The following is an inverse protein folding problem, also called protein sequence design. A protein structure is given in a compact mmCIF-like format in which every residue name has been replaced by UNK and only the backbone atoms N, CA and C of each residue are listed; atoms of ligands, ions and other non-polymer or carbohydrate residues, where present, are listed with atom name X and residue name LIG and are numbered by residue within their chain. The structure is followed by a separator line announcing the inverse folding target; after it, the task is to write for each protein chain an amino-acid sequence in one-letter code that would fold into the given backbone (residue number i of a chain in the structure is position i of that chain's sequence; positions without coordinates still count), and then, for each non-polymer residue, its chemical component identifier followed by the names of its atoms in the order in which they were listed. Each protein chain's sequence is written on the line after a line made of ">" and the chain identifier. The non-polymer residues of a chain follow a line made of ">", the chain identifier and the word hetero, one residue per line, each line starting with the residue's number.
data_IF_107637533411
#
_entry.id   IF_107637533411
#
_cell.length_a   1.000
_cell.length_b   1.000
_cell.length_c   1.000
_cell.angle_alpha   90.00
_cell.angle_beta   90.00
_cell.angle_gamma   90.00
#
_symmetry.space_group_name_H-M   'P 1'
#
loop_
_entity.id
_entity.type
_entity.pdbx_description
1 polymer ?
#
# COMPACT_ATOMS: atom_id res chain seq x y z
N UNK A 1 -16.66 -5.68 -12.18
CA UNK A 1 -17.21 -5.21 -11.15
C UNK A 1 -18.31 -5.97 -10.55
N UNK A 2 -18.11 -6.60 -9.36
CA UNK A 2 -18.68 -7.77 -9.09
C UNK A 2 -20.38 -7.43 -8.48
N UNK A 3 -21.21 -8.43 -8.49
CA UNK A 3 -22.29 -7.72 -7.90
C UNK A 3 -21.76 -7.99 -6.71
N UNK A 4 -23.23 -7.13 -5.47
CA UNK A 4 -22.32 -7.05 -4.09
C UNK A 4 -22.92 -8.49 -3.23
N UNK A 5 -23.44 -9.21 -3.94
CA UNK A 5 -23.65 -10.74 -2.76
C UNK A 5 -22.14 -11.33 -3.03
N UNK A 6 -21.38 -11.10 -4.01
CA UNK A 6 -20.28 -11.60 -4.56
C UNK A 6 -19.10 -10.76 -3.63
N UNK A 7 -18.98 -9.77 -3.17
CA UNK A 7 -18.31 -8.96 -2.41
C UNK A 7 -18.00 -9.08 -0.72
N UNK A 8 -19.66 -9.96 -0.66
CA UNK A 8 -19.98 -10.15 0.59
C UNK A 8 -18.99 -11.11 1.00
N UNK A 9 -19.68 -12.48 0.44
CA UNK A 9 -18.81 -13.64 0.25
C UNK A 9 -17.54 -13.73 0.50
N UNK A 10 -16.81 -12.81 -0.75
CA UNK A 10 -15.61 -12.54 -0.98
C UNK A 10 -14.79 -11.73 1.17
N UNK A 11 -15.45 -11.55 1.33
CA UNK A 11 -15.17 -10.98 2.87
C UNK A 11 -15.62 -11.81 4.26
N UNK A 12 -16.84 -12.50 3.99
CA UNK A 12 -17.01 -13.48 4.77
C UNK A 12 -16.22 -14.96 4.93
N UNK A 13 -15.92 -15.08 3.75
CA UNK A 13 -14.91 -16.20 3.69
C UNK A 13 -13.72 -16.32 4.26
N UNK A 14 -12.93 -15.07 4.28
CA UNK A 14 -11.64 -14.91 5.41
C UNK A 14 -11.94 -15.21 6.68
N UNK A 15 -12.80 -14.30 6.73
CA UNK A 15 -13.05 -14.14 8.36
C UNK A 15 -13.28 -15.58 9.03
N UNK A 16 -13.64 -16.86 8.67
CA UNK A 16 -13.05 -17.84 9.40
C UNK A 16 -11.35 -18.48 9.34
N UNK A 17 -11.07 -17.52 8.47
CA UNK A 17 -9.26 -18.13 8.30
C UNK A 17 -8.57 -17.40 9.24
N UNK A 18 -8.95 -15.77 9.77
CA UNK A 18 -8.93 -14.85 10.45
C UNK A 18 -8.64 -15.63 11.57
N UNK A 19 -10.07 -16.14 11.69
CA UNK A 19 -10.18 -16.46 13.69
C UNK A 19 -9.43 -17.66 13.75
N UNK A 20 -8.90 -18.10 12.73
CA UNK A 20 -8.03 -19.79 12.96
C UNK A 20 -7.19 -19.52 13.13
N UNK A 21 -6.45 -18.07 12.21
CA UNK A 21 -5.02 -17.25 12.39
C UNK A 21 -4.85 -17.15 13.91
N UNK A 22 -5.93 -16.46 14.51
CA UNK A 22 -5.95 -15.60 15.82
C UNK A 22 -5.97 -16.56 16.76
N UNK A 23 -6.74 -17.95 16.63
CA UNK A 23 -7.05 -18.60 17.70
C UNK A 23 -6.41 -19.54 18.27
N UNK A 24 -5.63 -20.33 16.91
CA UNK A 24 -5.07 -21.70 16.48
C UNK A 24 -3.82 -21.54 16.24
N UNK A 25 -3.47 -20.57 15.30
CA UNK A 25 -2.03 -20.64 14.79
C UNK A 25 -1.29 -19.53 15.99
N UNK A 26 -1.95 -18.93 16.15
CA UNK A 26 -1.38 -17.73 17.42
C UNK A 26 -0.68 -16.91 16.89
N UNK A 27 -0.76 -16.86 15.82
CA UNK A 27 0.17 -15.45 14.95
C UNK A 27 0.50 -14.45 15.41
N UNK A 28 1.36 -13.64 15.91
CA UNK A 28 1.46 -12.13 16.42
C UNK A 28 0.89 -11.18 15.15
N UNK A 29 -0.08 -10.80 15.71
CA UNK A 29 -0.33 -9.10 15.12
C UNK A 29 -0.37 -9.97 13.68
N UNK A 30 -1.50 -10.43 13.19
CA UNK A 30 -1.96 -11.02 12.48
C UNK A 30 -2.81 -10.03 10.98
N UNK A 31 -2.55 -9.40 9.77
CA UNK A 31 -3.24 -8.51 8.98
C UNK A 31 -3.83 -8.86 7.82
N UNK A 32 -4.55 -8.33 7.42
CA UNK A 32 -5.86 -9.24 6.53
C UNK A 32 -6.13 -7.89 5.73
N UNK A 33 -6.28 -7.77 4.76
CA UNK A 33 -6.83 -6.19 3.42
C UNK A 33 -6.93 -7.28 2.34
N UNK A 34 -8.54 -7.66 1.78
CA UNK A 34 -8.77 -8.26 0.90
C UNK A 34 -8.14 -9.72 0.28
N UNK A 35 -7.53 -9.91 -0.24
CA UNK A 35 -6.89 -10.74 -0.82
C UNK A 35 -5.33 -10.95 -0.08
N UNK A 36 -5.02 -9.93 0.54
CA UNK A 36 -3.51 -10.06 1.33
C UNK A 36 -3.77 -10.32 2.71
N UNK A 37 -2.61 -11.34 3.00
CA UNK A 37 -2.66 -11.30 4.01
C UNK A 37 -1.15 -11.10 4.83
N UNK A 38 -0.78 -10.56 6.15
CA UNK A 38 0.28 -10.14 6.50
C UNK A 38 0.41 -11.38 8.11
N UNK A 39 1.22 -11.72 8.37
CA UNK A 39 1.79 -12.11 9.54
C UNK A 39 3.54 -12.16 10.16
N UNK A 40 3.72 -11.91 10.93
CA UNK A 40 5.48 -11.95 11.62
C UNK A 40 5.24 -12.95 12.73
N UNK A 41 6.54 -13.39 12.47
CA UNK A 41 7.06 -14.50 12.92
C UNK A 41 8.55 -14.48 13.58
N UNK A 42 8.51 -15.15 14.60
CA UNK A 42 10.22 -14.94 15.28
C UNK A 42 11.20 -15.31 14.52
N UNK A 43 11.15 -16.35 13.70
CA UNK A 43 12.06 -17.20 13.13
C UNK A 43 11.59 -17.72 11.73
N UNK A 44 12.01 -17.87 10.29
CA UNK A 44 12.09 -18.41 9.76
C UNK A 44 11.07 -19.83 9.41
N UNK A 45 11.42 -20.84 10.38
CA UNK A 45 10.86 -21.89 10.09
C UNK A 45 9.79 -21.86 10.51
N UNK A 46 9.27 -20.63 12.25
CA UNK A 46 8.02 -20.24 11.98
C UNK A 46 7.24 -19.73 10.72
N UNK A 47 7.86 -18.60 10.56
CA UNK A 47 6.99 -18.07 9.46
C UNK A 47 7.00 -19.32 8.39
N UNK A 48 7.69 -20.25 7.81
CA UNK A 48 7.57 -21.23 6.65
C UNK A 48 6.20 -22.50 7.16
N UNK A 49 5.95 -22.47 8.62
CA UNK A 49 4.96 -23.45 9.63
C UNK A 49 3.75 -22.28 9.48
N UNK A 50 4.01 -21.06 9.51
CA UNK A 50 2.59 -20.06 9.21
C UNK A 50 1.86 -20.34 7.78
N UNK A 51 2.96 -20.03 6.86
CA UNK A 51 2.44 -19.91 5.20
C UNK A 51 2.15 -21.32 5.02
N UNK A 52 2.44 -22.58 5.11
CA UNK A 52 2.28 -24.05 5.04
C UNK A 52 0.73 -23.98 6.02
N UNK A 53 0.42 -23.79 6.93
CA UNK A 53 -0.64 -24.03 7.72
C UNK A 53 -1.30 -23.53 7.08
N UNK A 54 -1.65 -21.82 6.89
CA UNK A 54 -2.51 -21.07 6.46
C UNK A 54 -3.19 -21.38 4.69
N UNK A 55 -1.85 -21.81 3.70
CA UNK A 55 -2.11 -22.71 2.40
C UNK A 55 -3.14 -23.30 2.74
N UNK A 56 -2.70 -24.37 3.55
CA UNK A 56 -3.68 -26.09 3.68
C UNK A 56 -4.93 -25.59 3.87
N UNK A 57 -4.97 -24.54 4.91
CA UNK A 57 -6.79 -24.16 5.49
C UNK A 57 -7.18 -23.29 3.92
N UNK A 58 -7.21 -22.73 3.86
CA UNK A 58 -7.27 -21.99 1.87
C UNK A 58 -7.43 -23.01 1.06
N UNK A 59 -6.75 -23.62 0.86
CA UNK A 59 -6.80 -24.90 -0.09
C UNK A 59 -8.21 -25.80 0.62
N UNK A 60 -7.86 -26.46 1.67
CA UNK A 60 -9.58 -26.82 2.22
C UNK A 60 -10.91 -26.15 1.90
N UNK A 61 -10.52 -25.19 1.93
CA UNK A 61 -11.30 -23.87 1.50
C UNK A 61 -12.00 -23.88 0.27
N UNK A 62 -11.39 -24.25 -0.76
CA UNK A 62 -11.10 -24.24 -2.30
C UNK A 62 -10.81 -22.84 -2.62
N UNK A 63 -10.10 -22.17 -1.95
CA UNK A 63 -9.54 -20.89 -1.90
C UNK A 63 -7.81 -21.59 -2.68
N UNK A 64 -7.32 -20.48 -3.74
CA UNK A 64 -6.21 -21.31 -4.46
C UNK A 64 -5.33 -19.70 -3.86
N UNK A 65 -4.20 -20.36 -3.15
CA UNK A 65 -2.80 -19.02 -2.73
C UNK A 65 -1.76 -19.46 -3.90
N UNK A 66 -1.55 -18.06 -3.92
CA UNK A 66 -0.30 -17.83 -4.87
C UNK A 66 0.92 -17.74 -4.55
N UNK A 67 1.61 -19.01 -4.77
CA UNK A 67 2.77 -19.31 -4.24
C UNK A 67 3.80 -17.94 -4.61
N UNK A 68 3.62 -17.87 -6.26
CA UNK A 68 4.35 -16.89 -6.30
C UNK A 68 4.65 -15.25 -5.70
N UNK A 69 3.69 -14.77 -5.15
CA UNK A 69 3.19 -13.83 -4.46
C UNK A 69 3.35 -13.98 -2.80
N UNK A 70 3.21 -15.18 -2.39
CA UNK A 70 3.26 -15.82 -1.19
C UNK A 70 5.19 -15.28 -0.42
N UNK A 71 5.51 -14.36 0.21
CA UNK A 71 6.73 -14.65 0.34
C UNK A 71 7.32 -14.53 1.88
N UNK A 72 7.93 -14.99 2.59
CA UNK A 72 9.02 -14.78 3.48
C UNK A 72 9.84 -13.76 3.38
N UNK A 73 9.98 -12.83 4.20
CA UNK A 73 10.78 -11.41 4.37
C UNK A 73 11.44 -11.44 5.52
N UNK A 74 13.13 -11.17 5.56
CA UNK A 74 13.15 -10.53 7.21
C UNK A 74 12.90 -9.06 7.25
N UNK A 75 12.23 -8.89 8.12
CA UNK A 75 11.80 -7.31 8.76
C UNK A 75 13.09 -5.99 8.39
N UNK A 76 14.21 -7.01 8.58
CA UNK A 76 15.47 -5.60 8.22
C UNK A 76 15.37 -5.32 6.80
N UNK A 77 14.59 -6.30 5.87
CA UNK A 77 14.81 -5.64 4.56
C UNK A 77 13.17 -5.11 4.16
N UNK A 78 13.39 -4.35 3.49
CA UNK A 78 12.03 -3.74 2.72
C UNK A 78 11.04 -4.24 1.79
N UNK A 79 9.92 -4.74 2.85
CA UNK A 79 8.82 -5.69 2.24
C UNK A 79 7.21 -4.00 1.39
N UNK A 80 6.67 -4.96 0.95
CA UNK A 80 5.09 -3.91 0.39
C UNK A 80 3.96 -5.48 0.94
N UNK A 81 2.91 -4.40 2.09
CA UNK A 81 1.40 -4.72 2.36
C UNK A 81 1.06 -3.43 1.77
N UNK A 82 -0.32 -4.12 1.22
CA UNK A 82 -1.34 -2.63 0.71
C UNK A 82 -0.68 -1.49 0.05
N UNK A 83 0.21 -1.85 -0.72
CA UNK A 83 0.95 -0.84 -1.93
C UNK A 83 1.69 -0.01 -0.94
N UNK A 84 2.36 -0.27 0.53
CA UNK A 84 2.89 0.64 1.21
C UNK A 84 4.51 -0.32 1.56
N UNK A 85 5.40 0.76 1.47
CA UNK A 85 6.79 -0.39 1.66
C UNK A 85 7.61 0.09 2.97
N UNK A 86 7.13 -1.30 3.96
CA UNK A 86 7.67 -0.97 5.59
C UNK A 86 9.20 -1.94 5.08
N UNK A 87 10.46 -0.69 6.43
CA UNK A 87 10.86 -1.95 6.43
C UNK A 87 11.42 -1.11 8.23
N UNK A 88 12.09 -2.72 9.00
CA UNK A 88 12.22 -2.62 10.19
C UNK A 88 14.12 -1.96 9.95
N UNK A 89 14.03 -1.04 10.96
CA UNK A 89 15.39 -0.60 11.24
C UNK A 89 16.12 -1.30 12.84
N UNK A 90 17.03 -1.48 12.90
CA UNK A 90 17.98 -2.09 14.55
C UNK A 90 17.88 -1.47 15.05
N UNK A 91 17.42 -0.16 15.10
CA UNK A 91 16.83 1.13 15.95
C UNK A 91 15.29 0.29 16.54
N UNK A 92 14.79 -0.21 15.95
CA UNK A 92 12.94 -0.32 16.44
C UNK A 92 12.34 0.84 15.53
N UNK A 93 12.84 1.30 14.70
CA UNK A 93 12.24 2.11 13.63
C UNK A 93 11.75 1.70 13.12
N UNK A 94 10.25 2.01 12.56
CA UNK A 94 9.62 1.33 11.31
C UNK A 94 9.67 2.56 9.65
N UNK A 95 10.32 2.53 9.00
CA UNK A 95 10.29 3.37 7.86
C UNK A 95 9.03 2.41 7.24
N UNK A 96 8.55 3.83 6.76
CA UNK A 96 6.96 3.77 5.85
C UNK A 96 7.40 4.16 4.66
N UNK A 97 7.17 3.95 3.20
CA UNK A 97 7.12 5.03 2.20
C UNK A 97 5.81 4.48 1.19
N UNK A 98 4.96 5.31 1.02
CA UNK A 98 3.81 5.37 0.06
C UNK A 98 4.32 4.55 -1.40
N UNK A 99 3.24 4.45 -2.53
CA UNK A 99 3.65 3.67 -3.42
C UNK A 99 4.64 4.47 -4.37
N UNK A 100 5.69 4.43 -5.24
CA UNK A 100 6.51 4.71 -5.75
C UNK A 100 5.78 4.60 -6.98
N UNK A 101 4.45 4.09 -7.42
CA UNK A 101 3.96 4.43 -9.19
C UNK A 101 2.79 5.59 -8.58
N UNK A 102 2.51 5.54 -7.77
CA UNK A 102 2.02 7.08 -7.22
C UNK A 102 2.42 8.20 -7.41
N UNK A 103 3.80 7.97 -7.52
CA UNK A 103 4.82 9.56 -7.30
C UNK A 103 5.47 9.69 -9.05
N UNK A 104 5.11 8.57 -9.58
CA UNK A 104 5.60 8.99 -11.00
C UNK A 104 4.02 9.22 -11.94
N UNK A 105 2.64 9.00 -11.64
CA UNK A 105 1.86 9.27 -11.57
C UNK A 105 1.57 10.82 -11.36
N UNK A 106 1.79 11.14 -10.10
CA UNK A 106 1.19 12.30 -9.84
C UNK A 106 2.24 13.29 -10.74
N UNK A 107 3.89 13.43 -10.95
CA UNK A 107 4.50 13.72 -12.02
C UNK A 107 4.09 13.93 -13.62
N UNK A 108 3.67 12.86 -13.98
CA UNK A 108 2.92 13.12 -15.20
C UNK A 108 1.81 13.81 -15.31
N UNK A 109 0.68 13.48 -14.16
CA UNK A 109 -0.38 14.58 -13.93
C UNK A 109 -0.17 15.80 -14.07
N UNK A 110 0.57 16.42 -13.18
CA UNK A 110 0.48 17.48 -12.65
C UNK A 110 1.61 18.39 -14.10
N UNK A 111 2.31 17.35 -15.67
CA UNK A 111 2.76 17.68 -16.66
C UNK A 111 1.52 18.21 -17.80
N UNK A 112 0.61 17.22 -17.21
CA UNK A 112 -0.47 16.96 -18.24
C UNK A 112 -1.33 18.63 -17.99
N UNK A 113 -1.54 18.21 -16.39
CA UNK A 113 -2.53 19.77 -16.32
C UNK A 113 -1.99 21.05 -16.66
N UNK A 114 -0.64 21.29 -16.88
CA UNK A 114 -0.06 22.51 -17.78
C UNK A 114 -1.02 22.97 -18.85
N UNK A 115 -0.62 22.03 -19.31
CA UNK A 115 -1.14 22.07 -21.00
C UNK A 115 -2.67 22.61 -21.12
N UNK A 116 -3.09 21.61 -19.84
CA UNK A 116 -4.97 22.28 -20.23
C UNK A 116 -5.01 23.66 -19.11
N UNK A 117 -4.31 24.30 -18.01
CA UNK A 117 -3.98 25.29 -17.43
C UNK A 117 -3.65 26.25 -19.05
N UNK A 118 -2.65 26.20 -19.57
CA UNK A 118 -2.20 26.82 -20.58
C UNK A 118 -3.69 27.23 -22.06
N UNK A 119 -4.51 26.24 -21.96
CA UNK A 119 -5.46 26.05 -22.78
C UNK A 119 -6.73 26.91 -22.11
N UNK A 120 -6.08 27.35 -20.64
CA UNK A 120 -7.52 27.93 -20.00
C UNK A 120 -8.85 26.89 -19.56
N UNK A 121 -8.51 26.13 -19.19
CA UNK A 121 -9.50 25.09 -19.42
C UNK A 121 -9.64 24.41 -17.76
N UNK A 122 -8.65 24.38 -17.28
CA UNK A 122 -8.02 24.69 -15.65
C UNK A 122 -7.46 25.89 -15.32
N UNK A 123 -7.49 25.82 -14.00
CA UNK A 123 -7.04 27.04 -13.05
C UNK A 123 -5.56 26.67 -12.27
N UNK A 124 -4.35 27.58 -12.40
CA UNK A 124 -3.53 26.91 -11.31
C UNK A 124 -4.07 26.39 -9.43
N UNK A 125 -5.08 27.10 -9.15
CA UNK A 125 -5.36 26.94 -7.89
C UNK A 125 -6.36 25.45 -7.78
N UNK A 126 -6.89 24.94 -8.96
CA UNK A 126 -7.39 23.85 -9.17
C UNK A 126 -6.32 22.56 -9.22
N UNK A 127 -5.39 22.85 -9.50
CA UNK A 127 -3.91 21.96 -9.72
C UNK A 127 -3.36 21.79 -8.51
N UNK A 128 -3.19 23.40 -7.52
CA UNK A 128 -2.78 22.86 -5.98
C UNK A 128 -3.64 22.29 -5.38
N UNK A 129 -4.89 22.26 -5.08
CA UNK A 129 -5.74 21.93 -5.04
C UNK A 129 -5.94 20.49 -4.81
N UNK A 130 -5.36 19.56 -5.95
CA UNK A 130 -4.94 18.24 -6.17
C UNK A 130 -3.85 17.68 -5.78
N UNK A 131 -2.82 18.68 -5.78
CA UNK A 131 -1.40 18.36 -4.87
C UNK A 131 -1.36 18.37 -3.56
N UNK A 132 -1.86 19.41 -3.36
CA UNK A 132 -2.43 19.14 -1.69
C UNK A 132 -3.28 17.86 -1.52
N UNK A 133 -3.84 17.14 -2.12
CA UNK A 133 -4.57 15.83 -1.46
C UNK A 133 -3.28 14.74 -1.84
N UNK A 134 -2.72 14.91 -2.93
CA UNK A 134 -1.38 14.08 -3.12
C UNK A 134 -0.45 14.32 -2.13
N UNK A 135 0.19 15.07 -1.12
CA UNK A 135 0.77 15.25 -0.59
C UNK A 135 0.27 14.78 0.86
N UNK A 136 -0.58 14.84 1.42
CA UNK A 136 -1.34 14.23 2.61
C UNK A 136 -1.59 12.70 2.36
N UNK A 137 -1.22 12.11 1.02
CA UNK A 137 -1.29 10.74 0.90
C UNK A 137 0.32 10.40 1.23
N UNK A 138 1.02 10.84 0.62
CA UNK A 138 2.63 11.08 1.38
C UNK A 138 2.58 11.20 2.86
N UNK A 139 2.43 12.14 2.86
CA UNK A 139 2.44 12.87 4.58
C UNK A 139 1.86 11.36 5.86
N UNK A 140 0.89 10.75 5.51
CA UNK A 140 0.00 10.03 6.28
C UNK A 140 1.43 8.63 6.27
N UNK A 141 2.19 8.73 5.40
CA UNK A 141 3.26 7.52 5.44
C UNK A 141 4.46 8.37 5.82
N UNK A 142 4.97 9.42 6.56
CA UNK A 142 5.71 9.97 6.75
C UNK A 142 6.69 10.23 5.89
N UNK A 143 6.68 10.14 4.62
CA UNK A 143 7.48 10.19 3.12
C UNK A 143 7.28 12.21 3.18
N UNK A 144 8.12 12.47 3.95
CA UNK A 144 8.57 13.82 3.81
C UNK A 144 9.51 14.16 2.34
N UNK A 145 10.15 13.24 1.85
CA UNK A 145 11.22 13.59 0.73
C UNK A 145 10.33 13.44 -0.38
N UNK A 146 8.91 12.76 -0.31
CA UNK A 146 8.30 12.57 -1.62
C UNK A 146 7.50 14.05 -1.65
N UNK A 147 6.96 14.28 -0.61
CA UNK A 147 6.42 15.67 -0.13
C UNK A 147 6.86 17.01 -0.80
N UNK A 148 8.61 17.17 -0.54
CA UNK A 148 9.34 17.90 -0.90
C UNK A 148 9.81 17.86 -2.62
N UNK A 149 9.47 16.45 -3.13
CA UNK A 149 10.10 16.58 -4.34
C UNK A 149 8.47 16.76 -4.98
N UNK A 150 7.48 16.82 -5.38
CA UNK A 150 6.32 16.85 -5.29
C UNK A 150 6.24 18.15 -5.36
N UNK A 151 6.80 19.10 -4.51
CA UNK A 151 6.44 20.49 -4.35
C UNK A 151 7.48 21.22 -4.96
N UNK A 152 8.62 20.71 -5.55
CA UNK A 152 9.70 21.09 -6.21
C UNK A 152 9.64 20.78 -7.82
N UNK A 153 8.19 20.14 -8.20
CA UNK A 153 8.36 19.56 -9.42
C UNK A 153 6.50 20.47 -9.34
N UNK A 154 5.83 20.90 -8.67
CA UNK A 154 4.77 21.86 -9.04
C UNK A 154 5.68 23.57 -9.54
N UNK A 155 6.63 23.91 -8.31
CA UNK A 155 7.48 25.00 -8.51
C UNK A 155 7.86 25.37 -10.30
N UNK A 156 8.53 24.11 -10.12
CA UNK A 156 9.30 24.42 -11.67
C UNK A 156 8.62 24.45 -12.75
N UNK A 157 7.23 23.64 -12.84
CA UNK A 157 6.07 23.92 -13.82
C UNK A 157 5.24 25.40 -13.95
N UNK A 158 5.00 25.62 -12.27
CA UNK A 158 3.68 26.95 -11.74
C UNK A 158 4.71 27.76 -11.42
N UNK A 159 5.79 27.82 -11.13
CA UNK A 159 6.29 28.69 -9.81
C UNK A 159 6.66 30.09 -10.62
N UNK A 160 6.28 30.52 -11.77
CA UNK A 160 6.16 32.05 -12.54
C UNK A 160 4.81 32.53 -12.26
N UNK A 161 3.71 31.49 -12.00
CA UNK A 161 2.46 32.40 -12.20
C UNK A 161 1.86 32.51 -10.23
N UNK A 162 2.64 33.66 -10.10
CA UNK A 162 1.43 34.01 -8.48
C UNK A 162 0.63 34.50 -8.77
N UNK A 163 -0.71 34.48 -7.86
CA UNK A 163 -1.86 34.87 -7.83
C UNK A 163 -2.51 36.29 -8.55
#
# INVERSE_FOLDING_TARGET
>A
LGVEPSQMEMVSLPSAVDNWIACQLRAEDPAHYMDDYHMIAETKEQAEAFRDAVTERMEAMGLTVSRRKTKIVPLSRPFRFCKVKFQLKPTGRVITHGNRDGMKRARRKLRAFKAKVDAGEMTVQQVRAWLTSQIAYFENYNDHGRVLRLNRIFHAIYGGAEP
#
